data_IF_610427700060
#
_entry.id   IF_610427700060
#
_cell.length_a   1.000
_cell.length_b   1.000
_cell.length_c   1.000
_cell.angle_alpha   90.00
_cell.angle_beta   90.00
_cell.angle_gamma   90.00
#
_symmetry.space_group_name_H-M   'P 1'
#
loop_
_entity.id
_entity.type
_entity.pdbx_description
1 polymer ?
#
# COMPACT_ATOMS: atom_id res chain seq x y z
N UNK A 1 -3.50 39.85 0.74
CA UNK A 1 -2.63 38.27 1.74
C UNK A 1 -3.26 37.00 1.51
N UNK A 2 -4.40 36.64 2.30
CA UNK A 2 -5.24 35.85 1.85
C UNK A 2 -5.89 35.43 0.43
N UNK A 3 -6.50 35.98 0.10
CA UNK A 3 -6.84 35.74 -1.47
C UNK A 3 -5.53 35.73 -2.32
N UNK A 4 -5.05 36.26 -2.06
CA UNK A 4 -3.41 35.75 -3.27
C UNK A 4 -2.96 34.42 -2.87
N UNK A 5 -2.90 34.05 -1.77
CA UNK A 5 -2.30 33.00 -1.29
C UNK A 5 -3.56 31.78 -1.71
N UNK A 6 -4.21 31.83 -1.73
CA UNK A 6 -5.86 30.83 -2.06
C UNK A 6 -5.75 31.11 -3.98
N UNK A 7 -5.56 31.99 -4.65
CA UNK A 7 -5.15 32.13 -6.02
C UNK A 7 -4.36 31.50 -6.09
N UNK A 8 -2.89 31.39 -5.89
CA UNK A 8 -1.75 31.27 -5.98
C UNK A 8 -1.53 29.30 -5.95
N UNK A 9 -2.48 29.34 -4.50
CA UNK A 9 -2.58 27.72 -4.31
C UNK A 9 -3.34 26.83 -5.62
N UNK A 10 -4.24 27.52 -6.09
CA UNK A 10 -5.73 27.23 -7.18
C UNK A 10 -4.71 27.21 -8.47
N UNK A 11 -3.67 28.13 -8.85
CA UNK A 11 -3.10 27.86 -9.84
C UNK A 11 -1.51 26.72 -9.69
N UNK A 12 -1.43 26.31 -8.63
CA UNK A 12 -0.92 25.28 -8.50
C UNK A 12 -1.27 23.73 -8.86
N UNK A 13 -2.63 23.76 -8.19
CA UNK A 13 -3.48 22.73 -8.33
C UNK A 13 -3.82 22.24 -9.52
N UNK A 14 -4.33 23.50 -10.43
CA UNK A 14 -4.56 23.59 -12.04
C UNK A 14 -3.02 23.16 -12.58
N UNK A 15 -1.73 22.98 -12.46
CA UNK A 15 -1.17 23.29 -13.21
C UNK A 15 -0.72 21.91 -12.54
N UNK A 16 -0.78 20.89 -11.66
CA UNK A 16 -0.67 19.86 -10.97
C UNK A 16 -1.32 18.85 -11.70
N UNK A 17 -2.86 19.22 -11.92
CA UNK A 17 -3.60 18.33 -12.31
C UNK A 17 -3.53 18.49 -13.79
N UNK A 18 -3.12 19.59 -14.48
CA UNK A 18 -3.28 19.56 -16.00
C UNK A 18 -1.79 18.90 -16.94
N UNK A 19 0.01 18.62 -15.94
CA UNK A 19 0.16 17.81 -16.24
C UNK A 19 0.22 16.43 -15.41
N UNK A 20 -0.63 16.11 -14.70
CA UNK A 20 -0.24 15.15 -14.05
C UNK A 20 -0.06 13.38 -14.84
N UNK A 21 -1.08 13.27 -15.64
CA UNK A 21 -1.19 12.12 -16.57
C UNK A 21 0.27 11.92 -17.61
N UNK A 22 0.76 13.70 -17.59
CA UNK A 22 2.52 13.51 -18.38
C UNK A 22 3.07 12.70 -17.49
N UNK A 23 2.85 13.48 -16.06
CA UNK A 23 3.92 13.49 -15.27
C UNK A 23 4.58 11.75 -15.00
N UNK A 24 3.27 10.68 -14.58
CA UNK A 24 3.07 9.38 -14.71
C UNK A 24 3.29 8.21 -15.37
N UNK A 25 2.77 9.17 -16.71
CA UNK A 25 2.81 8.11 -17.73
C UNK A 25 4.10 7.13 -18.30
N UNK A 26 3.18 5.94 -18.44
CA UNK A 26 4.39 4.99 -18.52
C UNK A 26 5.66 4.90 -17.58
N UNK A 27 5.43 5.53 -16.76
CA UNK A 27 6.34 5.51 -15.71
C UNK A 27 6.89 3.69 -15.20
N UNK A 28 6.12 2.87 -15.00
CA UNK A 28 6.04 1.88 -14.46
C UNK A 28 5.69 0.76 -15.56
N UNK A 29 5.90 0.52 -16.71
CA UNK A 29 5.41 -0.47 -17.72
C UNK A 29 5.93 -1.80 -17.00
N UNK A 30 7.44 -1.74 -16.23
CA UNK A 30 7.76 -3.05 -15.63
C UNK A 30 7.37 -3.44 -14.56
N UNK A 31 6.66 -2.92 -14.28
CA UNK A 31 6.07 -3.22 -12.92
C UNK A 31 4.91 -4.12 -12.38
N UNK A 32 5.05 -5.05 -11.80
CA UNK A 32 3.72 -5.62 -11.79
C UNK A 32 3.72 -5.75 -10.20
N UNK A 33 2.56 -4.90 -9.82
CA UNK A 33 1.92 -4.16 -8.30
C UNK A 33 1.06 -5.64 -7.62
N UNK A 34 2.00 -5.91 -6.37
CA UNK A 34 0.88 -6.27 -5.60
C UNK A 34 0.42 -5.41 -4.35
N UNK A 35 -0.93 -4.73 -5.10
CA UNK A 35 -1.44 -3.55 -3.88
C UNK A 35 -2.07 -4.67 -2.57
N UNK A 36 -1.43 -3.90 -1.19
CA UNK A 36 -2.86 -4.83 -0.15
C UNK A 36 -2.99 -3.37 0.95
N UNK A 37 -4.03 -3.19 1.08
CA UNK A 37 -4.86 -2.57 1.74
C UNK A 37 -5.01 -2.55 3.21
N UNK A 38 -4.67 -2.10 4.34
CA UNK A 38 -5.07 -2.77 5.60
C UNK A 38 -6.17 -1.98 6.27
N UNK A 39 -6.09 -1.15 5.57
CA UNK A 39 -7.59 0.23 6.19
C UNK A 39 -8.62 -0.18 5.91
N UNK A 40 -9.78 0.29 6.39
CA UNK A 40 -11.29 0.51 6.31
C UNK A 40 -11.70 1.84 6.02
N UNK A 41 -10.68 2.51 6.09
CA UNK A 41 -11.17 3.74 6.69
C UNK A 41 -11.59 4.70 5.37
N UNK A 42 -10.42 4.65 4.38
CA UNK A 42 -10.33 6.05 3.38
C UNK A 42 -10.46 4.53 1.77
N UNK A 43 -11.05 5.06 1.19
CA UNK A 43 -11.15 5.12 -0.31
C UNK A 43 -9.83 5.27 -1.29
N UNK A 44 -8.90 4.41 -1.81
CA UNK A 44 -7.97 4.17 -2.58
C UNK A 44 -9.07 4.14 -4.16
N UNK A 45 -9.67 4.86 -4.43
CA UNK A 45 -10.59 4.18 -5.64
C UNK A 45 -9.46 4.70 -7.30
N UNK A 46 -9.10 5.40 -6.73
CA UNK A 46 -7.88 6.04 -8.06
C UNK A 46 -6.46 5.12 -8.19
N UNK A 47 -6.42 4.46 -7.28
CA UNK A 47 -5.18 3.65 -7.62
C UNK A 47 -5.41 3.02 -8.66
N UNK A 48 -6.18 2.04 -8.97
CA UNK A 48 -6.30 1.62 -10.25
C UNK A 48 -6.05 2.40 -11.26
N UNK A 49 -6.62 3.48 -11.66
CA UNK A 49 -6.78 4.38 -12.19
C UNK A 49 -5.13 4.81 -12.64
N UNK A 50 -4.28 5.54 -11.86
CA UNK A 50 -3.00 5.31 -11.64
C UNK A 50 -2.26 4.58 -11.99
N UNK A 51 -2.57 3.02 -11.44
CA UNK A 51 -2.03 2.48 -12.25
C UNK A 51 -2.09 2.00 -13.88
N UNK A 52 -3.23 2.52 -14.32
CA UNK A 52 -2.99 2.14 -15.56
C UNK A 52 -2.39 3.06 -16.53
N UNK A 53 -2.30 4.65 -16.14
CA UNK A 53 -1.50 5.37 -16.47
C UNK A 53 -0.21 5.54 -16.72
N UNK A 54 0.23 4.87 -15.78
CA UNK A 54 1.44 4.41 -15.18
C UNK A 54 2.12 3.69 -16.16
N UNK A 55 1.34 3.09 -16.84
CA UNK A 55 2.06 1.44 -16.92
C UNK A 55 2.00 0.49 -16.34
N UNK A 56 1.73 0.49 -15.09
CA UNK A 56 2.07 -0.89 -14.19
C UNK A 56 0.80 -1.83 -14.56
N UNK A 57 1.33 -2.80 -14.14
CA UNK A 57 0.13 -4.14 -14.27
C UNK A 57 -0.20 -3.97 -12.41
N UNK A 58 -1.65 -4.26 -11.81
CA UNK A 58 -1.59 -4.87 -10.72
C UNK A 58 -1.72 -6.39 -10.74
N UNK A 59 -1.15 -6.88 -10.42
CA UNK A 59 -1.06 -8.52 -10.49
C UNK A 59 -2.30 -9.09 -9.41
N UNK A 60 -2.06 -8.04 -8.05
CA UNK A 60 -3.51 -8.59 -7.37
C UNK A 60 -3.48 -7.22 -6.07
N UNK A 61 -4.84 -6.92 -6.09
CA UNK A 61 -5.06 -6.18 -5.23
C UNK A 61 -5.99 -6.41 -4.02
N UNK A 62 -6.04 -6.51 -3.25
CA UNK A 62 -6.76 -7.17 -1.68
C UNK A 62 -6.47 -5.70 -0.95
N UNK A 63 -7.71 -6.80 0.21
CA UNK A 63 -8.07 -5.97 1.09
C UNK A 63 -7.78 -6.61 2.45
N UNK A 64 -7.26 -6.79 3.82
CA UNK A 64 -7.19 -7.13 4.69
C UNK A 64 -7.84 -6.49 5.87
N UNK A 65 -9.19 -7.95 6.20
CA UNK A 65 -9.81 -7.19 7.52
C UNK A 65 -9.25 -8.16 8.68
N UNK A 66 -8.56 -7.25 9.68
CA UNK A 66 -7.87 -7.83 10.68
C UNK A 66 -8.71 -8.46 12.07
N UNK A 67 -9.91 -7.85 11.86
CA UNK A 67 -10.82 -8.05 12.59
C UNK A 67 -11.94 -9.25 13.18
N UNK A 68 -11.01 -10.16 11.64
CA UNK A 68 -12.12 -11.67 11.32
C UNK A 68 -10.94 -12.58 11.72
N UNK A 69 -9.90 -12.35 12.16
CA UNK A 69 -8.00 -13.33 12.26
C UNK A 69 -8.81 -14.35 13.34
N UNK A 70 -9.74 -13.97 14.39
CA UNK A 70 -10.65 -14.85 15.15
C UNK A 70 -11.22 -16.09 14.04
N UNK A 71 -11.47 -15.89 13.18
CA UNK A 71 -12.17 -16.96 12.36
C UNK A 71 -11.16 -17.98 11.47
N UNK A 72 -9.88 -17.65 12.00
CA UNK A 72 -8.91 -18.46 11.87
C UNK A 72 -8.48 -19.76 13.00
N UNK A 73 -8.77 -20.81 13.02
CA UNK A 73 -8.39 -21.81 14.01
C UNK A 73 -7.19 -22.54 14.02
N UNK A 74 -6.53 -23.21 14.99
CA UNK A 74 -5.42 -24.30 15.06
C UNK A 74 -5.90 -25.31 14.51
N UNK A 75 -6.99 -26.04 14.61
CA UNK A 75 -7.46 -27.56 13.50
C UNK A 75 -7.62 -26.61 12.31
N UNK A 76 -7.69 -25.63 11.49
CA UNK A 76 -7.56 -25.69 10.00
C UNK A 76 -6.39 -24.92 9.64
N UNK A 77 -5.45 -24.45 10.96
CA UNK A 77 -4.45 -24.13 10.40
C UNK A 77 -3.13 -23.66 11.19
N UNK A 78 -2.56 -25.13 11.16
CA UNK A 78 -2.06 -25.43 12.52
C UNK A 78 -0.92 -24.63 12.72
N UNK A 79 -0.23 -24.52 11.47
CA UNK A 79 1.14 -23.83 11.26
C UNK A 79 1.47 -22.40 11.32
N UNK A 80 -0.28 -21.59 11.38
CA UNK A 80 -0.02 -20.05 11.72
C UNK A 80 -0.37 -19.95 12.77
N UNK A 81 -0.04 -20.59 13.66
CA UNK A 81 0.06 -20.81 15.54
C UNK A 81 1.31 -20.61 16.01
N UNK A 82 1.34 -19.90 17.07
CA UNK A 82 2.60 -20.33 17.99
C UNK A 82 2.02 -20.11 19.56
N UNK A 83 2.37 -20.98 20.05
CA UNK A 83 2.15 -21.36 21.61
C UNK A 83 0.46 -20.76 21.53
N UNK A 84 -0.46 -21.19 20.77
CA UNK A 84 -2.49 -21.19 20.83
C UNK A 84 -3.18 -19.87 20.45
N UNK A 85 -1.69 -19.05 19.95
CA UNK A 85 -2.05 -17.47 19.81
C UNK A 85 -1.70 -17.38 17.89
N UNK A 86 -2.35 -16.54 17.56
CA UNK A 86 -2.26 -16.14 15.52
C UNK A 86 -1.12 -15.89 15.60
N UNK A 87 -0.04 -16.37 14.88
CA UNK A 87 1.16 -15.59 14.13
C UNK A 87 0.95 -14.93 13.24
N UNK A 88 0.91 -13.51 12.79
CA UNK A 88 0.37 -12.48 11.82
C UNK A 88 1.22 -12.57 11.18
N UNK A 89 2.80 -12.73 11.30
CA UNK A 89 4.06 -12.48 10.37
C UNK A 89 4.22 -13.88 9.77
N UNK A 90 3.28 -15.19 10.03
CA UNK A 90 3.46 -16.12 9.47
C UNK A 90 1.85 -16.47 8.92
N UNK A 91 0.90 -15.65 9.10
CA UNK A 91 -0.26 -15.73 8.12
C UNK A 91 -0.28 -14.92 6.92
N UNK A 92 0.72 -14.02 7.03
CA UNK A 92 1.22 -12.78 5.71
C UNK A 92 2.20 -13.50 4.90
N UNK A 93 2.67 -14.47 5.32
CA UNK A 93 3.56 -14.80 4.57
C UNK A 93 3.13 -16.07 3.80
N UNK A 94 2.15 -16.77 4.66
CA UNK A 94 1.18 -17.56 3.92
C UNK A 94 0.31 -17.04 2.63
N UNK A 95 -0.19 -16.00 2.88
CA UNK A 95 -1.60 -15.22 1.72
C UNK A 95 -0.04 -14.80 0.87
N UNK A 96 1.01 -14.65 1.35
CA UNK A 96 2.17 -13.55 0.26
C UNK A 96 2.39 -14.92 -0.55
N UNK A 97 2.65 -16.07 -0.07
CA UNK A 97 2.85 -17.33 -1.04
C UNK A 97 1.27 -18.16 -2.04
N UNK A 98 0.63 -17.79 -1.13
CA UNK A 98 -0.63 -18.06 -2.23
C UNK A 98 -0.77 -17.21 -3.44
N UNK A 99 -0.56 -15.89 -2.93
CA UNK A 99 -0.88 -14.63 -4.12
C UNK A 99 0.57 -15.23 -5.56
N UNK A 100 1.64 -15.82 -5.05
CA UNK A 100 2.76 -15.67 -5.68
C UNK A 100 2.77 -17.23 -6.42
N UNK A 101 1.80 -18.08 -5.64
CA UNK A 101 1.70 -19.10 -6.34
C UNK A 101 0.28 -19.44 -6.93
N UNK A 102 -0.41 -18.33 -7.21
CA UNK A 102 -1.52 -18.06 -7.99
C UNK A 102 -2.76 -19.68 -7.57
N UNK A 103 -2.96 -19.40 -5.99
CA UNK A 103 -3.70 -20.20 -5.41
C UNK A 103 -5.49 -19.71 -4.69
N UNK A 104 -5.60 -19.86 -6.16
CA UNK A 104 -7.20 -19.07 -6.15
C UNK A 104 -7.65 -19.92 -5.03
N UNK A 105 -8.11 -20.97 -5.03
CA UNK A 105 -8.71 -21.74 -3.91
C UNK A 105 -8.43 -21.54 -2.82
N UNK A 106 -7.28 -21.57 -2.17
CA UNK A 106 -7.01 -21.41 -0.89
C UNK A 106 -7.30 -19.80 -0.72
N UNK A 107 -6.98 -18.95 -1.36
CA UNK A 107 -7.42 -17.10 -1.18
C UNK A 107 -8.92 -17.32 -1.22
N UNK A 108 -9.53 -18.10 -1.93
CA UNK A 108 -11.10 -18.16 -2.13
C UNK A 108 -11.60 -18.30 -0.58
N UNK A 109 -10.78 -19.59 0.24
CA UNK A 109 -10.96 -19.74 1.53
C UNK A 109 -10.64 -18.99 2.24
N UNK A 110 -10.24 -18.35 2.30
CA UNK A 110 -9.70 -17.03 3.19
C UNK A 110 -10.53 -15.70 3.09
N UNK A 111 -10.90 -15.87 2.00
CA UNK A 111 -12.24 -14.82 1.61
C UNK A 111 -13.72 -14.66 1.99
N UNK A 112 -13.99 -16.62 2.26
CA UNK A 112 -14.62 -16.88 2.59
C UNK A 112 -14.98 -16.58 4.18
N UNK A 113 -13.68 -16.85 4.75
CA UNK A 113 -13.59 -16.60 6.25
C UNK A 113 -13.86 -14.66 6.93
N UNK A 114 -13.60 -14.21 5.40
CA UNK A 114 -13.12 -12.96 5.55
C UNK A 114 -12.30 -12.52 6.16
N UNK A 115 -11.03 -13.09 5.81
CA UNK A 115 -9.53 -12.64 6.29
C UNK A 115 -9.13 -11.44 5.27
N UNK A 116 -9.43 -11.16 4.30
CA UNK A 116 -9.08 -10.49 2.71
C UNK A 116 -10.53 -10.17 2.33
N UNK A 117 -10.37 -9.46 1.29
CA UNK A 117 -11.15 -9.34 -0.15
C UNK A 117 -10.63 -9.12 -1.00
N UNK A 118 -10.40 -9.94 -2.17
CA UNK A 118 -9.80 -9.96 -3.33
C UNK A 118 -10.59 -8.43 -4.00
N UNK A 119 -10.24 -7.64 -4.43
CA UNK A 119 -10.58 -6.28 -5.29
C UNK A 119 -10.39 -6.36 -6.62
N UNK A 120 -9.48 -6.61 -7.44
CA UNK A 120 -8.78 -7.26 -8.53
C UNK A 120 -7.93 -8.33 -8.65
N UNK A 121 -7.99 -9.03 -9.34
CA UNK A 121 -6.13 -9.65 -9.90
C UNK A 121 -6.51 -10.04 -11.50
N UNK A 122 -5.13 -9.33 -11.82
CA UNK A 122 -4.36 -9.57 -13.29
C UNK A 122 -4.68 -11.30 -13.75
N UNK A 123 -4.91 -11.27 -15.25
CA UNK A 123 -5.03 -12.86 -15.93
C UNK A 123 -3.35 -12.76 -16.26
N UNK A 124 -2.73 -11.88 -16.38
CA UNK A 124 -0.64 -12.20 -16.15
C UNK A 124 -0.55 -12.94 -15.19
N UNK A 125 0.06 -14.21 -15.46
CA UNK A 125 0.82 -14.82 -14.68
C UNK A 125 2.24 -14.83 -14.26
N UNK A 126 2.09 -13.73 -14.80
CA UNK A 126 4.05 -12.95 -14.32
C UNK A 126 4.25 -12.56 -12.81
N UNK A 127 5.20 -12.75 -11.95
CA UNK A 127 4.84 -12.68 -10.56
C UNK A 127 5.55 -11.13 -10.56
N UNK A 128 4.59 -10.59 -9.06
CA UNK A 128 4.88 -9.31 -8.84
C UNK A 128 5.58 -8.90 -8.26
N UNK A 129 6.44 -7.93 -8.46
CA UNK A 129 7.80 -7.32 -8.24
C UNK A 129 8.08 -6.36 -7.74
N UNK A 130 7.12 -5.54 -7.19
CA UNK A 130 7.00 -4.54 -6.07
C UNK A 130 5.53 -4.79 -5.13
N UNK A 131 5.39 -3.91 -4.51
CA UNK A 131 4.54 -4.11 -3.24
C UNK A 131 3.96 -2.81 -2.44
N UNK A 132 2.23 -2.13 -2.55
CA UNK A 132 2.38 -1.06 -2.06
C UNK A 132 1.33 -1.61 -1.13
N UNK A 133 1.74 -0.75 0.35
CA UNK A 133 0.98 -1.30 1.39
C UNK A 133 0.05 0.03 1.64
N UNK A 134 -1.35 -0.05 1.02
CA UNK A 134 -2.50 1.29 1.60
C UNK A 134 -2.84 1.54 3.11
N UNK A 135 -2.72 2.56 4.03
CA UNK A 135 -2.68 2.25 4.99
C UNK A 135 -3.44 3.64 5.85
N UNK A 136 -2.75 3.83 7.21
CA UNK A 136 -2.93 4.70 8.02
C UNK A 136 -5.22 4.49 8.40
N UNK A 137 -4.94 5.29 9.25
CA UNK A 137 -6.27 5.23 9.81
C UNK A 137 -6.68 6.45 10.86
N UNK A 138 -8.01 6.58 10.57
CA UNK A 138 -8.62 7.90 11.64
C UNK A 138 -8.98 8.02 12.67
N UNK A 139 -8.68 6.40 13.84
CA UNK A 139 -8.56 6.44 15.00
C UNK A 139 -7.08 5.91 15.64
N UNK A 140 -6.78 6.08 17.06
CA UNK A 140 -6.01 5.36 17.34
C UNK A 140 -5.77 3.72 17.48
N UNK A 141 -4.82 3.04 16.43
CA UNK A 141 -4.57 1.95 16.26
C UNK A 141 -3.46 1.04 16.33
N UNK A 142 -2.68 1.19 17.45
CA UNK A 142 -1.55 0.98 17.85
C UNK A 142 -0.95 -0.67 17.52
N UNK A 143 -1.97 -1.48 17.82
CA UNK A 143 -2.20 -2.80 18.11
C UNK A 143 -2.35 -3.54 16.56
N UNK A 144 -3.06 -2.75 15.77
CA UNK A 144 -3.66 -3.24 14.33
C UNK A 144 -1.93 -2.47 13.35
N UNK A 145 -1.56 -1.73 13.54
CA UNK A 145 -0.35 -0.90 13.21
C UNK A 145 0.81 -1.80 13.76
N UNK A 146 0.94 -2.64 14.62
CA UNK A 146 2.51 -3.26 14.97
C UNK A 146 1.54 -4.64 14.29
N UNK A 147 0.66 -5.29 14.79
CA UNK A 147 0.25 -6.95 14.09
C UNK A 147 -0.12 -6.90 12.94
N UNK A 148 -0.58 -5.93 11.96
CA UNK A 148 -1.10 -5.79 10.81
C UNK A 148 0.16 -5.11 9.65
N UNK A 149 0.29 -3.59 9.81
CA UNK A 149 0.98 -3.48 9.30
C UNK A 149 2.51 -3.47 9.16
N UNK A 150 2.78 -3.92 9.94
CA UNK A 150 4.41 -4.24 10.36
C UNK A 150 4.85 -5.89 10.37
N UNK A 151 3.75 -6.34 10.30
CA UNK A 151 3.94 -8.14 10.27
C UNK A 151 4.23 -8.07 9.17
N UNK A 152 3.12 -7.54 8.45
CA UNK A 152 2.79 -7.71 6.90
C UNK A 152 4.15 -6.79 5.98
N UNK A 153 4.57 -6.16 6.46
CA UNK A 153 5.94 -5.02 5.92
C UNK A 153 7.05 -6.27 6.05
N UNK A 154 7.24 -6.81 7.46
CA UNK A 154 8.41 -7.81 7.80
C UNK A 154 8.31 -8.78 6.80
N UNK A 155 7.09 -9.68 6.51
CA UNK A 155 6.86 -11.07 5.93
C UNK A 155 7.42 -10.43 4.01
N UNK A 156 7.05 -8.97 3.49
CA UNK A 156 7.61 -8.85 2.41
C UNK A 156 8.92 -8.38 2.43
N UNK A 157 9.42 -8.31 3.37
CA UNK A 157 10.38 -7.40 3.71
C UNK A 157 11.74 -8.49 3.40
N UNK A 158 11.33 -10.37 4.06
CA UNK A 158 11.95 -11.44 3.75
C UNK A 158 11.88 -11.60 2.74
N UNK A 159 11.18 -11.15 1.64
CA UNK A 159 11.03 -12.31 0.26
C UNK A 159 12.12 -11.20 -0.38
N UNK A 160 12.97 -10.07 0.08
CA UNK A 160 13.27 -9.18 -0.69
C UNK A 160 12.97 -8.31 -1.97
N UNK A 161 11.34 -8.29 -1.88
CA UNK A 161 10.98 -7.46 -2.61
C UNK A 161 10.18 -6.10 -2.47
N UNK A 162 10.67 -5.00 -3.30
CA UNK A 162 10.81 -3.55 -2.73
C UNK A 162 9.30 -3.49 -1.85
N UNK A 163 8.91 -2.77 -1.16
CA UNK A 163 7.89 -2.09 -0.58
C UNK A 163 7.82 -0.92 -0.47
N UNK A 164 6.71 -0.47 -0.87
CA UNK A 164 6.45 1.33 -0.55
C UNK A 164 4.88 1.37 0.16
N UNK A 165 5.33 2.15 1.32
CA UNK A 165 3.96 2.41 2.39
C UNK A 165 3.31 3.98 1.65
N UNK A 166 1.87 3.54 1.51
CA UNK A 166 1.30 4.83 1.79
C UNK A 166 -0.24 5.16 2.12
N UNK A 167 -0.24 6.53 3.05
CA UNK A 167 -1.72 6.88 3.12
C UNK A 167 -2.12 8.26 2.25
N UNK A 168 -3.30 8.36 2.83
CA UNK A 168 -3.87 9.49 2.67
C UNK A 168 -3.37 10.82 3.54
N UNK A 169 -3.80 12.31 2.71
CA UNK A 169 -3.45 13.09 3.57
C UNK A 169 -4.12 13.34 4.61
N UNK A 170 -4.99 13.03 4.99
CA UNK A 170 -5.67 12.96 5.87
C UNK A 170 -6.26 11.62 6.90
N UNK A 171 -4.76 11.04 6.20
CA UNK A 171 -4.73 9.87 7.64
C UNK A 171 -4.16 10.32 9.22
N UNK A 172 -5.08 10.16 10.15
CA UNK A 172 -4.83 11.00 11.47
C UNK A 172 -3.85 10.11 12.75
N UNK A 173 -3.92 8.73 12.10
CA UNK A 173 -2.99 7.92 12.60
C UNK A 173 -2.14 7.08 12.00
N UNK A 174 -1.06 8.28 11.63
CA UNK A 174 0.24 7.56 10.38
C UNK A 174 0.69 6.22 11.25
N UNK A 175 1.58 5.27 10.30
CA UNK A 175 2.39 4.52 10.59
C UNK A 175 3.73 5.01 10.19
N UNK A 176 3.94 5.83 9.39
CA UNK A 176 4.86 6.27 8.33
C UNK A 176 6.33 6.22 9.33
N UNK A 177 6.11 6.63 10.71
CA UNK A 177 7.47 6.71 11.35
C UNK A 177 8.29 5.45 11.87
N UNK A 178 7.11 4.44 11.69
CA UNK A 178 7.45 3.22 12.10
C UNK A 178 7.73 2.43 10.87
N UNK A 179 7.59 3.01 9.25
CA UNK A 179 7.89 2.50 8.42
C UNK A 179 9.11 2.66 7.84
N UNK A 180 9.06 3.87 8.40
CA UNK A 180 10.96 4.79 7.85
C UNK A 180 11.64 4.02 9.04
N UNK A 181 11.58 3.40 10.10
CA UNK A 181 12.40 2.65 10.96
C UNK A 181 12.86 1.78 10.28
N UNK A 182 12.14 0.89 9.59
CA UNK A 182 12.32 -0.51 8.37
C UNK A 182 13.07 0.05 7.24
N UNK A 183 13.29 1.26 7.14
CA UNK A 183 13.78 1.86 5.73
C UNK A 183 12.87 1.51 4.46
N UNK A 184 12.01 1.22 4.90
CA UNK A 184 10.52 1.39 4.06
C UNK A 184 10.18 2.93 3.21
N UNK A 185 10.10 3.12 1.92
CA UNK A 185 9.85 4.04 1.57
C UNK A 185 8.24 4.93 1.32
N UNK A 186 7.96 5.79 2.06
CA UNK A 186 6.67 6.19 2.09
C UNK A 186 6.52 7.28 1.33
N UNK A 187 4.66 7.43 1.31
CA UNK A 187 4.56 8.76 0.68
C UNK A 187 3.10 8.83 1.54
N UNK A 188 2.95 9.98 1.88
CA UNK A 188 1.34 10.59 3.36
C UNK A 188 0.46 10.88 2.38
N UNK A 189 0.12 11.02 0.96
CA UNK A 189 -0.78 12.30 0.38
C UNK A 189 -1.01 11.34 -1.11
N UNK A 190 -1.79 10.02 -0.93
CA UNK A 190 -1.84 9.34 -2.19
C UNK A 190 -3.01 9.51 -2.73
N UNK A 191 -3.94 10.14 -1.92
CA UNK A 191 -5.21 11.03 -2.19
C UNK A 191 -4.94 11.96 -3.39
N UNK A 192 -3.62 12.94 -3.26
CA UNK A 192 -3.61 14.00 -4.16
C UNK A 192 -2.68 13.45 -5.44
N UNK A 193 -2.59 14.56 -6.24
CA UNK A 193 -2.09 14.41 -7.53
C UNK A 193 -0.57 14.34 -7.45
N UNK A 194 0.01 15.12 -6.50
CA UNK A 194 1.45 15.17 -6.55
C UNK A 194 1.72 14.06 -5.26
N UNK A 195 1.25 12.92 -4.55
CA UNK A 195 1.79 12.11 -4.14
C UNK A 195 1.45 10.82 -5.04
N UNK A 196 0.74 10.81 -6.03
CA UNK A 196 0.66 10.01 -6.66
C UNK A 196 1.94 10.06 -8.09
N UNK A 197 1.77 10.96 -7.97
CA UNK A 197 3.03 11.67 -8.62
C UNK A 197 4.42 11.26 -8.25
N UNK A 198 4.83 11.24 -6.75
CA UNK A 198 5.59 10.39 -5.89
C UNK A 198 5.76 9.25 -5.79
N UNK A 199 4.40 8.47 -5.34
CA UNK A 199 4.65 7.10 -5.93
C UNK A 199 5.07 6.66 -7.08
N UNK A 200 4.88 7.25 -7.91
CA UNK A 200 5.11 6.78 -9.47
C UNK A 200 6.92 6.54 -9.32
N UNK A 201 7.71 8.04 -8.43
CA UNK A 201 8.72 8.00 -8.61
C UNK A 201 9.47 6.87 -7.56
N UNK A 202 8.98 6.93 -7.05
CA UNK A 202 9.57 5.93 -5.40
C UNK A 202 9.57 4.40 -6.18
N UNK A 203 8.29 3.86 -6.96
CA UNK A 203 8.55 2.83 -7.51
C UNK A 203 9.15 2.47 -8.62
N UNK A 204 9.77 3.83 -9.62
CA UNK A 204 10.99 3.92 -10.26
C UNK A 204 11.74 3.58 -10.02
N UNK A 205 12.20 3.64 -8.97
CA UNK A 205 13.50 3.23 -7.68
C UNK A 205 14.17 4.31 -6.97
N UNK A 206 13.43 5.55 -6.49
CA UNK A 206 14.22 6.90 -6.11
C UNK A 206 13.31 6.13 -4.51
N UNK A 207 14.10 6.03 -3.69
CA UNK A 207 13.85 5.66 -2.20
C UNK A 207 13.83 7.15 -1.43
N UNK A 208 12.84 7.17 -0.74
CA UNK A 208 12.24 8.41 0.58
C UNK A 208 11.25 8.43 0.90
N UNK A 209 11.02 9.54 1.87
CA UNK A 209 9.86 9.34 2.75
C UNK A 209 9.19 11.28 2.07
N UNK A 210 8.11 11.06 1.83
CA UNK A 210 7.63 11.99 0.81
C UNK A 210 6.46 12.17 1.23
N UNK A 211 5.91 13.69 1.44
CA UNK A 211 4.36 14.25 1.00
C UNK A 211 4.42 15.36 2.20
N UNK A 212 2.92 15.82 3.18
CA UNK A 212 3.19 16.80 3.51
C UNK A 212 3.23 16.29 4.90
N UNK A 213 3.23 15.63 5.61
CA UNK A 213 3.01 15.39 6.82
C UNK A 213 4.77 15.42 7.83
N UNK A 214 4.60 15.72 8.66
CA UNK A 214 6.02 16.13 9.67
C UNK A 214 7.07 14.95 9.36
N UNK A 215 6.14 13.98 9.30
CA UNK A 215 7.24 12.70 9.09
C UNK A 215 7.65 12.74 7.57
N UNK A 216 7.67 13.17 6.45
CA UNK A 216 7.91 13.04 5.67
C UNK A 216 9.46 13.61 5.88
N UNK A 217 10.62 13.27 4.81
CA UNK A 217 11.54 13.99 4.60
C UNK A 217 11.82 15.44 3.56
N UNK A 218 11.44 14.88 2.12
CA UNK A 218 10.79 15.98 1.45
C UNK A 218 9.55 16.29 1.46
N UNK A 219 8.69 17.42 0.45
CA UNK A 219 7.21 17.09 0.36
C UNK A 219 6.98 16.07 -1.42
N UNK A 220 8.08 16.30 -2.03
CA UNK A 220 8.27 15.33 -3.50
C UNK A 220 9.63 14.86 -3.73
N UNK A 221 9.76 13.77 -4.02
CA UNK A 221 11.27 13.33 -5.02
C UNK A 221 11.84 14.17 -6.05
N UNK A 222 13.07 14.25 -5.93
CA UNK A 222 13.42 15.27 -7.12
C UNK A 222 14.18 14.42 -8.78
N UNK A 223 13.84 14.56 -9.35
CA UNK A 223 14.19 13.73 -10.90
C UNK A 223 15.70 13.95 -10.61
N UNK A 224 16.65 12.92 -10.76
CA UNK A 224 18.11 13.48 -11.42
C UNK A 224 17.90 13.04 -12.56
#
# INVERSE_FOLDING_TARGET
QLVEKDKSIEIYNEFVNSYYEDLIKDRLVDKNLLIIQTTGDYFFSDISQWAAISGANIHTYLTINSNNFNSLTIAQYPDLFTEDSLDTEKLFNYIINLISENNSLKLAELEQLGILKIVSTSNNQEPFNQVILLGGELEESKEKIEKVDLALARSISSKNIPIVFAEESNANYSSIEQFKNLKISTVDNVDQAIGRISLSVVLSGVDGNYGIKDTASKLFPTYK
#
